data_IF_568661329361
#
_entry.id   IF_568661329361
#
_cell.length_a   1.000
_cell.length_b   1.000
_cell.length_c   1.000
_cell.angle_alpha   90.00
_cell.angle_beta   90.00
_cell.angle_gamma   90.00
#
_symmetry.space_group_name_H-M   'P 1'
#
loop_
_entity.id
_entity.type
_entity.pdbx_description
1 polymer ?
#
# COMPACT_ATOMS: atom_id res chain seq x y z
N UNK A 1 -23.28 -25.86 -15.41
CA UNK A 1 -22.21 -25.92 -14.38
C UNK A 1 -20.29 -26.44 -14.79
N UNK A 2 -19.92 -26.53 -16.07
CA UNK A 2 -18.96 -26.96 -16.61
C UNK A 2 -18.77 -26.44 -17.51
N UNK A 3 -18.57 -25.06 -17.87
CA UNK A 3 -18.00 -24.54 -19.01
C UNK A 3 -17.50 -23.01 -18.75
N UNK A 4 -16.72 -23.27 -17.29
CA UNK A 4 -15.86 -22.02 -16.77
C UNK A 4 -14.66 -22.40 -16.72
N UNK A 5 -13.95 -23.35 -16.74
CA UNK A 5 -12.65 -23.89 -16.64
C UNK A 5 -11.57 -23.86 -18.13
N UNK A 6 -12.18 -23.58 -19.17
CA UNK A 6 -11.36 -23.76 -20.12
C UNK A 6 -10.74 -21.94 -20.42
N UNK A 7 -9.74 -21.97 -19.63
CA UNK A 7 -8.94 -20.65 -19.90
C UNK A 7 -8.56 -20.44 -20.77
N UNK A 8 -9.02 -19.58 -21.75
CA UNK A 8 -8.32 -19.03 -23.10
C UNK A 8 -7.31 -17.89 -23.49
N UNK A 9 -6.13 -18.75 -23.46
CA UNK A 9 -4.74 -18.37 -23.31
C UNK A 9 -5.06 -16.95 -23.51
N UNK A 10 -4.95 -15.99 -22.79
CA UNK A 10 -4.75 -14.50 -22.90
C UNK A 10 -3.37 -14.13 -23.69
N UNK A 11 -3.56 -13.60 -25.12
CA UNK A 11 -1.92 -13.38 -25.84
C UNK A 11 -1.35 -12.38 -24.88
N UNK A 12 -0.59 -12.30 -24.50
CA UNK A 12 0.19 -11.59 -23.94
C UNK A 12 0.93 -10.36 -24.46
N UNK A 13 0.54 -10.18 -25.59
CA UNK A 13 0.82 -9.08 -26.59
C UNK A 13 0.07 -7.49 -25.89
N UNK A 14 -0.06 -7.35 -24.82
CA UNK A 14 -0.31 -6.19 -23.99
C UNK A 14 0.29 -5.72 -22.97
N UNK A 15 1.13 -6.50 -22.48
CA UNK A 15 1.57 -6.44 -21.07
C UNK A 15 3.29 -5.73 -21.13
N UNK A 16 2.93 -4.20 -21.05
CA UNK A 16 3.77 -3.20 -21.53
C UNK A 16 4.31 -2.69 -20.06
N UNK A 17 3.92 -3.01 -19.17
CA UNK A 17 3.98 -3.13 -17.60
C UNK A 17 3.05 -3.37 -16.17
N UNK A 18 3.85 -3.33 -15.47
CA UNK A 18 2.74 -3.72 -13.92
C UNK A 18 3.27 -3.05 -12.86
N UNK A 19 2.81 -3.21 -11.85
CA UNK A 19 3.13 -3.54 -10.46
C UNK A 19 2.27 -4.37 -9.32
N UNK A 20 3.57 -5.16 -8.85
CA UNK A 20 2.73 -6.71 -8.36
C UNK A 20 3.16 -5.62 -6.86
N UNK A 21 1.97 -5.75 -5.82
CA UNK A 21 1.91 -5.48 -4.54
C UNK A 21 2.07 -6.28 -3.72
N UNK A 22 2.52 -6.68 -2.56
CA UNK A 22 2.60 -7.29 -1.49
C UNK A 22 2.68 -6.69 -0.42
N UNK A 23 0.99 -6.57 -0.18
CA UNK A 23 0.96 -6.18 1.25
C UNK A 23 0.53 -6.49 2.58
N UNK A 24 0.96 -7.89 2.24
CA UNK A 24 0.25 -8.94 3.27
C UNK A 24 1.70 -9.56 3.56
N UNK A 25 2.39 -9.47 5.23
CA UNK A 25 3.62 -9.72 5.73
C UNK A 25 3.43 -11.41 5.34
N UNK A 26 2.56 -12.46 5.46
CA UNK A 26 2.82 -13.55 5.25
C UNK A 26 2.85 -14.11 3.98
N UNK A 27 2.81 -13.13 2.57
CA UNK A 27 3.02 -13.64 1.26
C UNK A 27 4.13 -12.41 0.67
N UNK A 28 4.99 -11.84 1.91
CA UNK A 28 6.57 -11.02 1.06
C UNK A 28 7.07 -11.74 0.18
N UNK A 29 7.04 -11.44 -0.67
CA UNK A 29 8.44 -12.21 -1.92
C UNK A 29 10.34 -12.56 -0.86
N UNK A 30 10.45 -13.50 -1.70
CA UNK A 30 11.87 -13.88 -1.68
C UNK A 30 12.79 -12.88 -2.52
N UNK A 31 14.23 -12.93 -1.72
CA UNK A 31 14.94 -12.25 -3.19
C UNK A 31 15.20 -13.10 -4.50
N UNK A 32 15.03 -14.24 -4.31
CA UNK A 32 14.97 -14.69 -5.59
C UNK A 32 13.69 -14.73 -6.62
N UNK A 33 12.62 -14.90 -5.73
CA UNK A 33 10.84 -14.48 -6.69
C UNK A 33 10.84 -13.24 -7.11
N UNK A 34 11.41 -11.69 -6.18
CA UNK A 34 11.80 -10.25 -6.76
C UNK A 34 12.78 -10.69 -8.05
N UNK A 35 13.93 -11.53 -8.10
CA UNK A 35 14.67 -11.71 -9.23
C UNK A 35 14.37 -12.23 -10.25
N UNK A 36 13.41 -13.29 -10.29
CA UNK A 36 12.41 -13.86 -11.21
C UNK A 36 10.88 -13.40 -11.77
N UNK A 37 11.06 -12.07 -11.01
CA UNK A 37 9.54 -11.49 -12.00
C UNK A 37 10.25 -10.84 -13.25
N UNK A 38 9.42 -10.85 -14.45
CA UNK A 38 9.72 -10.24 -15.71
C UNK A 38 9.94 -8.76 -15.62
N UNK A 39 10.81 -8.26 -16.32
CA UNK A 39 11.73 -6.83 -15.83
C UNK A 39 10.90 -5.72 -16.37
N UNK A 40 9.10 -5.60 -16.76
CA UNK A 40 8.71 -5.23 -16.89
C UNK A 40 7.75 -4.99 -15.90
N UNK A 41 7.56 -5.86 -14.72
CA UNK A 41 7.13 -5.81 -13.50
C UNK A 41 8.35 -4.97 -12.74
N UNK A 42 7.60 -3.76 -12.17
CA UNK A 42 7.63 -3.48 -10.67
C UNK A 42 7.36 -3.84 -9.59
N UNK A 43 7.50 -3.54 -8.07
CA UNK A 43 7.04 -4.18 -7.12
C UNK A 43 6.93 -2.97 -6.18
N UNK A 44 5.62 -3.05 -5.22
CA UNK A 44 5.69 -2.45 -4.28
C UNK A 44 4.54 -3.49 -3.08
N UNK A 45 5.94 -3.03 -1.91
CA UNK A 45 5.47 -3.79 -0.89
C UNK A 45 5.36 -2.66 0.54
N UNK A 46 4.36 -3.26 1.33
CA UNK A 46 3.89 -2.73 2.66
C UNK A 46 2.85 -3.65 3.25
N UNK A 47 2.26 -2.65 4.66
CA UNK A 47 1.82 -3.59 5.57
C UNK A 47 0.36 -2.95 5.13
N UNK A 48 -0.80 -3.56 5.07
CA UNK A 48 -2.37 -3.56 4.31
C UNK A 48 -2.68 -3.31 5.76
N UNK A 49 -3.40 -1.83 6.03
CA UNK A 49 -4.10 -1.36 7.35
C UNK A 49 -5.00 -2.87 8.55
N UNK A 50 -5.20 -3.41 7.36
CA UNK A 50 -5.94 -4.68 8.57
C UNK A 50 -4.87 -5.30 9.02
N UNK A 51 -3.36 -5.21 9.22
CA UNK A 51 -2.73 -6.46 9.56
C UNK A 51 -2.61 -5.55 10.62
N UNK A 52 -2.76 -4.26 11.09
CA UNK A 52 -2.72 -3.77 12.37
C UNK A 52 -2.94 -4.80 13.90
N UNK A 53 -4.11 -5.14 13.67
CA UNK A 53 -4.85 -5.55 14.59
C UNK A 53 -3.91 -7.01 15.53
N UNK A 54 -3.10 -7.31 14.26
CA UNK A 54 -2.29 -8.57 15.06
C UNK A 54 -1.06 -8.10 15.95
N UNK A 55 -0.58 -8.94 16.83
CA UNK A 55 0.15 -8.60 18.07
C UNK A 55 1.28 -7.97 17.79
N UNK A 56 1.38 -6.85 18.51
CA UNK A 56 2.78 -6.32 18.61
C UNK A 56 4.03 -6.91 18.13
N UNK A 57 4.11 -7.93 18.24
CA UNK A 57 5.40 -9.08 17.89
C UNK A 57 5.39 -9.46 16.86
N UNK A 58 4.20 -9.57 16.32
CA UNK A 58 4.03 -9.66 15.02
C UNK A 58 4.05 -8.67 13.85
N UNK A 59 3.63 -7.55 14.15
CA UNK A 59 3.89 -6.04 13.81
C UNK A 59 4.68 -6.08 13.54
N UNK A 60 5.94 -6.07 14.53
CA UNK A 60 7.39 -5.72 14.37
C UNK A 60 8.00 -6.38 13.47
N UNK A 61 7.98 -8.13 13.59
CA UNK A 61 8.73 -8.64 12.93
C UNK A 61 8.17 -8.51 11.50
N UNK A 62 6.67 -8.34 10.99
CA UNK A 62 6.61 -7.25 9.90
C UNK A 62 7.16 -6.17 9.13
N UNK A 63 7.60 -4.95 9.57
CA UNK A 63 8.45 -3.61 9.42
C UNK A 63 9.13 -4.39 9.51
N UNK A 64 10.14 -4.93 10.22
CA UNK A 64 11.72 -5.50 10.11
C UNK A 64 11.90 -6.04 8.33
N UNK A 65 11.00 -7.12 8.10
CA UNK A 65 10.95 -7.13 6.67
C UNK A 65 10.79 -6.76 5.73
N UNK A 66 9.69 -5.60 6.18
CA UNK A 66 9.15 -4.64 4.77
C UNK A 66 10.56 -3.57 4.82
N UNK A 67 11.49 -3.03 5.50
CA UNK A 67 12.50 -2.41 5.61
C UNK A 67 13.52 -3.31 4.72
N UNK A 68 13.28 -4.52 4.93
CA UNK A 68 14.60 -5.58 4.61
C UNK A 68 13.98 -5.31 2.86
N UNK A 69 13.00 -5.24 2.55
CA UNK A 69 12.12 -5.64 1.15
C UNK A 69 12.85 -4.00 0.86
N UNK A 70 12.51 -2.82 1.35
CA UNK A 70 12.49 -1.68 0.60
C UNK A 70 13.83 -1.65 0.14
N UNK A 71 15.29 -1.86 0.81
CA UNK A 71 16.52 -1.77 0.35
C UNK A 71 16.73 -2.45 -1.09
N UNK A 72 15.60 -3.38 -1.66
CA UNK A 72 15.87 -3.91 -3.10
C UNK A 72 15.53 -2.83 -4.04
N UNK A 73 16.17 -2.70 -5.25
CA UNK A 73 16.18 -1.38 -6.04
C UNK A 73 14.94 -2.00 -7.06
N UNK A 74 13.87 -2.85 -7.01
CA UNK A 74 12.84 -3.65 -7.87
C UNK A 74 11.56 -2.90 -7.26
N UNK A 75 12.14 -2.58 -5.94
CA UNK A 75 10.91 -2.14 -5.14
C UNK A 75 10.70 -0.41 -5.16
N UNK A 76 9.89 -0.07 -5.75
CA UNK A 76 9.34 1.33 -6.53
C UNK A 76 8.07 1.83 -6.12
N UNK A 77 7.24 1.15 -5.62
CA UNK A 77 6.34 1.10 -4.27
C UNK A 77 6.41 0.82 -2.94
N UNK A 78 6.36 1.89 -1.50
CA UNK A 78 5.92 2.11 -0.61
C UNK A 78 4.02 1.92 -0.65
N UNK A 79 3.63 0.72 -0.07
CA UNK A 79 2.46 0.30 -0.04
C UNK A 79 2.15 -0.78 -0.51
N UNK A 80 1.07 -1.04 -0.43
CA UNK A 80 -0.32 -0.29 0.26
C UNK A 80 -0.11 -0.63 1.67
N UNK A 81 -0.11 0.68 2.54
CA UNK A 81 -0.50 1.19 3.91
C UNK A 81 -1.35 2.81 4.08
N UNK A 82 -1.77 2.68 5.31
CA UNK A 82 -2.92 3.80 5.40
C UNK A 82 -3.91 3.42 6.51
N UNK A 83 -5.25 3.54 5.89
CA UNK A 83 -6.64 3.39 6.72
C UNK A 83 -7.84 2.28 5.76
N UNK A 84 -8.22 1.56 6.71
CA UNK A 84 -9.60 0.62 6.45
C UNK A 84 -10.25 0.90 7.13
N UNK A 85 -11.07 1.60 6.89
CA UNK A 85 -12.53 1.92 7.93
C UNK A 85 -13.32 0.43 8.22
N UNK A 86 -13.05 -0.36 6.72
CA UNK A 86 -14.06 -1.57 7.02
C UNK A 86 -13.94 -2.57 8.03
N UNK A 87 -12.58 -2.35 8.82
CA UNK A 87 -12.05 -2.95 10.08
C UNK A 87 -12.72 -2.54 11.18
N UNK A 88 -13.43 -3.16 12.29
CA UNK A 88 -13.82 -2.89 13.42
C UNK A 88 -13.06 -1.42 14.10
N UNK A 89 -13.40 -0.79 14.60
CA UNK A 89 -12.82 0.80 15.15
C UNK A 89 -12.18 0.66 16.32
N UNK A 90 -11.95 -0.31 17.12
CA UNK A 90 -10.97 -0.67 18.07
C UNK A 90 -9.64 -1.09 17.47
N UNK A 91 -9.58 -0.84 16.01
CA UNK A 91 -8.08 -1.57 15.45
C UNK A 91 -7.47 -0.35 14.77
N UNK A 92 -8.27 1.07 14.53
CA UNK A 92 -8.34 2.02 13.58
C UNK A 92 -7.01 3.09 14.55
N UNK A 93 -6.85 3.17 15.88
CA UNK A 93 -5.72 3.67 16.34
C UNK A 93 -4.30 3.05 16.08
N UNK A 94 -4.12 1.75 15.86
CA UNK A 94 -2.93 0.43 15.57
C UNK A 94 -3.33 0.82 14.17
N UNK A 95 -3.55 1.58 13.19
CA UNK A 95 -3.43 1.61 11.85
C UNK A 95 -2.62 2.58 11.73
N UNK A 96 -2.60 3.65 12.24
CA UNK A 96 -2.16 4.64 12.93
C UNK A 96 -1.00 4.64 13.44
N UNK A 97 -0.47 4.02 14.47
CA UNK A 97 0.72 3.53 15.01
C UNK A 97 1.08 2.93 13.91
N UNK A 98 0.40 2.07 12.68
CA UNK A 98 1.45 0.78 12.28
C UNK A 98 1.66 1.49 10.98
N UNK A 99 1.43 2.57 10.98
CA UNK A 99 1.46 3.86 9.69
C UNK A 99 3.06 4.51 9.93
N UNK A 100 2.90 5.31 10.98
CA UNK A 100 3.79 6.14 11.70
C UNK A 100 5.08 5.16 12.45
N UNK A 101 4.92 3.86 12.04
CA UNK A 101 5.74 2.78 12.44
C UNK A 101 6.61 3.17 11.08
N UNK A 102 5.66 2.89 9.84
CA UNK A 102 6.35 2.65 8.77
C UNK A 102 6.91 3.56 8.05
N UNK A 103 6.26 4.90 7.84
CA UNK A 103 6.69 5.83 7.13
C UNK A 103 7.96 6.80 7.40
N UNK A 104 8.83 6.55 8.83
CA UNK A 104 10.00 6.76 8.72
C UNK A 104 10.70 6.04 7.67
N UNK A 105 10.47 4.77 6.73
CA UNK A 105 11.23 4.27 5.97
C UNK A 105 11.35 4.86 4.38
N UNK A 106 10.15 6.11 4.07
CA UNK A 106 9.87 6.38 2.95
C UNK A 106 11.50 7.20 2.43
N UNK A 107 11.36 6.62 1.25
CA UNK A 107 13.11 7.03 0.36
C UNK A 107 11.89 7.65 -0.61
N UNK A 108 13.10 8.75 -1.17
CA UNK A 108 12.43 9.56 -2.57
C UNK A 108 11.95 8.97 -3.74
N UNK A 109 12.91 8.08 -3.87
CA UNK A 109 12.78 7.14 -5.06
C UNK A 109 11.43 6.26 -5.19
N UNK A 110 10.75 6.26 -3.74
CA UNK A 110 9.52 5.37 -3.91
C UNK A 110 8.33 6.33 -4.10
N UNK A 111 7.34 5.36 -4.77
CA UNK A 111 5.66 6.16 -5.10
C UNK A 111 5.33 5.69 -3.66
N UNK A 112 4.52 6.69 -2.95
CA UNK A 112 3.71 6.10 -1.72
C UNK A 112 2.43 5.47 -2.41
N UNK A 113 1.73 4.69 -2.05
CA UNK A 113 1.07 4.15 -1.83
C UNK A 113 0.19 3.63 -0.94
N UNK A 114 -1.15 5.10 -1.03
CA UNK A 114 -2.13 4.80 0.34
C UNK A 114 -3.27 4.32 -0.01
N UNK A 115 -3.39 3.16 0.81
CA UNK A 115 -4.65 2.53 0.96
C UNK A 115 -5.67 3.39 1.71
N UNK A 116 -7.06 3.79 1.67
CA UNK A 116 -7.46 4.95 2.17
C UNK A 116 -9.18 4.28 1.95
N UNK A 117 -9.68 3.33 3.03
CA UNK A 117 -11.49 3.48 2.94
C UNK A 117 -11.85 4.28 4.13
N UNK A 118 -12.34 5.30 3.65
CA UNK A 118 -13.04 5.87 4.68
C UNK A 118 -14.63 4.93 4.93
N UNK A 119 -15.15 6.19 5.96
CA UNK A 119 -16.64 5.14 6.74
C UNK A 119 -17.71 5.30 5.55
N UNK A 120 -18.56 4.94 5.44
CA UNK A 120 -19.89 4.98 4.60
C UNK A 120 -20.53 6.03 3.81
N UNK A 121 -19.74 7.28 5.17
CA UNK A 121 -20.27 8.72 4.48
C UNK A 121 -18.85 10.01 4.01
N UNK A 122 -17.94 9.14 4.35
CA UNK A 122 -16.38 9.86 4.31
C UNK A 122 -16.47 10.12 2.62
N UNK A 123 -16.44 11.84 2.44
CA UNK A 123 -15.97 12.26 0.82
C UNK A 123 -14.39 12.47 0.49
N UNK A 124 -13.98 10.89 0.87
CA UNK A 124 -12.57 10.84 0.46
C UNK A 124 -11.66 12.10 2.07
N UNK A 125 -12.43 12.65 2.54
CA UNK A 125 -11.54 13.32 3.75
C UNK A 125 -10.06 12.79 4.31
N UNK A 126 -10.36 11.81 4.88
CA UNK A 126 -9.11 11.26 5.03
C UNK A 126 -7.56 11.36 4.74
N UNK A 127 -8.40 10.25 3.06
CA UNK A 127 -7.18 10.36 2.27
C UNK A 127 -6.78 11.83 1.51
N UNK A 128 -6.94 13.00 2.18
CA UNK A 128 -6.33 13.98 1.98
C UNK A 128 -6.14 14.25 2.76
N UNK A 129 -6.54 14.14 4.24
CA UNK A 129 -5.72 14.64 5.65
C UNK A 129 -4.32 13.78 5.79
N UNK A 130 -4.66 12.13 5.51
CA UNK A 130 -3.99 11.95 5.95
C UNK A 130 -2.17 11.79 5.28
N UNK A 131 -2.01 12.23 4.02
CA UNK A 131 -0.76 12.77 3.70
C UNK A 131 -0.28 14.29 4.42
N UNK A 132 -1.33 14.85 3.82
CA UNK A 132 -0.76 16.62 4.94
C UNK A 132 -0.57 16.48 6.12
N UNK A 133 -1.15 15.18 6.76
CA UNK A 133 -0.47 15.25 8.29
C UNK A 133 0.71 15.09 8.50
N UNK A 134 1.12 13.73 7.68
CA UNK A 134 2.52 13.00 7.79
C UNK A 134 3.79 14.12 6.68
N UNK A 135 3.01 15.12 5.76
CA UNK A 135 3.93 16.13 5.12
C UNK A 135 4.62 16.63 5.69
N UNK A 136 4.70 17.30 7.38
CA UNK A 136 5.90 17.49 8.00
C UNK A 136 7.04 16.41 8.26
N UNK A 137 6.81 15.67 8.39
CA UNK A 137 7.92 14.60 8.88
C UNK A 137 8.60 13.58 7.83
N UNK A 138 7.61 13.25 6.98
CA UNK A 138 7.60 12.05 6.41
C UNK A 138 7.79 12.04 4.72
N UNK A 139 6.51 12.80 4.42
CA UNK A 139 5.81 12.64 3.52
C UNK A 139 6.22 14.19 2.55
N UNK A 140 7.83 14.55 1.78
CA UNK A 140 8.06 15.24 1.35
C UNK A 140 7.20 15.48 0.08
N UNK A 141 6.89 17.24 -0.28
CA UNK A 141 6.49 17.76 -1.28
C UNK A 141 6.37 17.07 -2.71
N UNK A 142 7.49 16.44 -3.28
CA UNK A 142 7.63 15.98 -4.51
C UNK A 142 7.20 14.32 -4.88
N UNK A 143 6.89 13.78 -3.48
CA UNK A 143 6.23 12.13 -3.50
C UNK A 143 5.42 11.99 -4.35
N UNK A 144 5.79 11.41 -5.20
CA UNK A 144 4.18 10.64 -5.98
C UNK A 144 3.20 10.04 -4.71
N UNK A 145 1.99 10.10 -4.89
CA UNK A 145 1.26 9.40 -4.62
C UNK A 145 -0.11 8.70 -4.99
N UNK A 146 -0.04 7.68 -4.92
CA UNK A 146 -1.52 6.88 -5.09
C UNK A 146 -2.04 6.69 -4.22
N UNK A 147 -3.14 6.76 -4.35
CA UNK A 147 -4.42 6.41 -3.46
C UNK A 147 -5.18 4.69 -3.98
N UNK A 148 -4.82 4.47 -3.53
CA UNK A 148 -5.27 2.95 -3.59
C UNK A 148 -7.04 2.87 -3.05
N UNK A 149 -8.30 2.42 -3.45
CA UNK A 149 -9.75 2.32 -2.74
C UNK A 149 -10.04 3.66 -2.38
N UNK A 150 -9.86 4.80 -3.42
CA UNK A 150 -10.50 6.12 -2.87
C UNK A 150 -12.25 5.91 -2.76
N UNK A 151 -12.55 6.54 -2.29
CA UNK A 151 -14.03 6.52 -2.45
C UNK A 151 -14.61 7.78 -2.09
N UNK A 152 -13.61 8.95 -2.03
CA UNK A 152 -14.17 10.44 -2.45
C UNK A 152 -14.70 10.74 -3.80
N UNK A 153 -15.68 12.07 -3.15
CA UNK A 153 -16.44 12.46 -4.62
C UNK A 153 -15.82 13.46 -5.00
N UNK A 154 -16.56 14.46 -5.58
CA UNK A 154 -16.11 15.93 -6.40
C UNK A 154 -15.97 16.80 -5.02
N UNK A 155 -16.17 16.76 -3.95
CA UNK A 155 -16.57 17.81 -2.94
C UNK A 155 -14.76 17.53 -2.17
N UNK A 156 -14.24 16.41 -2.36
CA UNK A 156 -12.70 16.22 -1.51
C UNK A 156 -11.81 17.22 -1.93
N UNK A 157 -12.16 18.39 -2.00
CA UNK A 157 -11.67 20.15 -2.16
C UNK A 157 -11.76 20.53 -1.16
N UNK A 158 -10.80 20.48 0.18
CA UNK A 158 -10.45 21.61 1.14
C UNK A 158 -10.28 22.65 0.55
N UNK A 159 -10.88 24.03 0.52
CA UNK A 159 -10.99 25.37 -0.32
C UNK A 159 -9.80 25.62 -0.32
N UNK A 160 -9.74 26.34 -1.76
CA UNK A 160 -8.61 26.98 -2.26
C UNK A 160 -8.45 28.47 -1.04
#
# INVERSE_FOLDING_TARGET
>A
MKDMMDAVPVEERWRTGGVSIYCDPETYPTDQHLRDLPQYISVGVGIHPRHARYSVVRVNQAVERFQNLLANPRVVAFGEVGLDHSEPMKYWEYQVEMLEKMLPFLEDRHVLVIHCRGMEEDCGTEAFLLPLHFRKRYVRTHHSIHLHCFTGNRYSRIGG
#
